data_IF_934538241512
#
_entry.id   IF_934538241512
#
_cell.length_a   1.000
_cell.length_b   1.000
_cell.length_c   1.000
_cell.angle_alpha   90.00
_cell.angle_beta   90.00
_cell.angle_gamma   90.00
#
_symmetry.space_group_name_H-M   'P 1'
#
loop_
_entity.id
_entity.type
_entity.pdbx_description
1 polymer ?
#
# COMPACT_ATOMS: atom_id res chain seq x y z
N UNK A 1 51.07 1.91 -1.23
CA UNK A 1 50.49 0.94 -1.88
C UNK A 1 49.74 0.79 -1.46
N UNK A 2 48.23 0.85 -1.99
CA UNK A 2 46.58 -0.13 -1.67
C UNK A 2 45.81 -0.01 -0.22
N UNK A 3 45.18 1.38 0.00
CA UNK A 3 43.77 1.56 -0.20
C UNK A 3 42.78 0.18 0.70
N UNK A 4 42.32 0.39 1.54
CA UNK A 4 40.78 -0.31 1.90
C UNK A 4 40.02 0.37 2.86
N UNK A 5 39.28 1.44 2.06
CA UNK A 5 38.08 1.62 2.38
C UNK A 5 37.28 1.10 2.10
N UNK A 6 36.89 0.47 2.93
CA UNK A 6 35.39 -0.70 2.46
C UNK A 6 34.01 0.00 3.37
N UNK A 7 33.41 0.47 3.44
CA UNK A 7 31.85 0.32 3.12
C UNK A 7 31.24 -0.13 4.01
N UNK A 8 31.06 0.79 5.51
CA UNK A 8 29.91 0.29 6.35
C UNK A 8 29.15 1.47 5.20
N UNK A 9 28.84 1.01 4.49
CA UNK A 9 27.53 1.58 3.32
C UNK A 9 26.13 1.31 4.15
N UNK A 10 25.72 3.25 4.43
CA UNK A 10 24.12 3.26 4.29
C UNK A 10 23.29 2.20 4.26
N UNK A 11 22.71 1.75 5.42
CA UNK A 11 21.70 0.93 5.17
C UNK A 11 20.22 1.80 5.78
N UNK A 12 20.30 2.51 4.66
CA UNK A 12 18.78 3.97 4.99
C UNK A 12 19.16 4.73 3.72
N UNK A 13 18.81 3.91 2.67
CA UNK A 13 17.94 4.65 1.83
C UNK A 13 17.07 4.11 0.09
N UNK A 14 17.10 2.39 0.52
CA UNK A 14 16.23 1.74 -0.69
C UNK A 14 14.73 2.50 -0.11
N UNK A 15 14.17 2.76 0.35
CA UNK A 15 12.67 3.55 0.78
C UNK A 15 12.92 4.83 0.07
N UNK A 16 13.56 5.73 -0.59
CA UNK A 16 13.52 6.78 -1.24
C UNK A 16 13.85 6.82 -2.54
N UNK A 17 14.09 5.43 -3.28
CA UNK A 17 14.54 5.07 -4.82
C UNK A 17 13.19 4.87 -4.98
N UNK A 18 12.54 5.48 -5.72
CA UNK A 18 11.12 5.47 -6.73
C UNK A 18 11.10 6.61 -6.95
N UNK A 19 10.62 6.63 -8.84
CA UNK A 19 10.12 7.63 -9.76
C UNK A 19 8.99 8.46 -9.30
N UNK A 20 7.75 7.90 -8.58
CA UNK A 20 6.81 8.54 -8.43
C UNK A 20 5.99 7.67 -7.59
N UNK A 21 5.03 8.54 -6.53
CA UNK A 21 4.21 8.07 -5.31
C UNK A 21 3.29 8.11 -6.11
N UNK A 22 2.07 7.33 -5.67
CA UNK A 22 0.46 7.42 -5.54
C UNK A 22 -0.40 6.88 -4.58
N UNK A 23 -0.67 8.30 -4.21
CA UNK A 23 -2.15 7.21 -2.87
C UNK A 23 -3.11 6.65 -3.45
N UNK A 24 -3.77 5.95 -3.19
CA UNK A 24 -4.76 4.99 -3.86
C UNK A 24 -5.55 4.91 -2.39
N UNK A 25 -7.05 5.26 -2.11
CA UNK A 25 -7.76 5.02 -1.59
C UNK A 25 -9.30 4.22 -2.19
N UNK A 26 -9.50 3.49 -1.63
CA UNK A 26 -10.57 1.91 -2.00
C UNK A 26 -11.95 1.96 -1.25
N UNK A 27 -12.52 2.98 -2.18
CA UNK A 27 -14.36 3.07 -1.59
C UNK A 27 -15.27 2.24 -2.06
N UNK A 28 -15.85 1.70 -1.32
CA UNK A 28 -17.74 0.80 -1.36
C UNK A 28 -18.36 0.53 -0.34
N UNK A 29 -19.25 -0.04 -0.90
CA UNK A 29 -20.11 -0.75 0.46
C UNK A 29 -19.63 -1.63 0.92
N UNK A 30 -19.73 -2.54 1.85
CA UNK A 30 -19.79 -3.58 2.83
C UNK A 30 -20.07 -4.69 1.62
N UNK A 31 -18.61 -5.96 1.80
CA UNK A 31 -18.59 -7.24 1.31
C UNK A 31 -18.63 -6.75 -0.05
N UNK A 32 -18.47 -5.98 -1.07
CA UNK A 32 -17.84 -5.67 -2.27
C UNK A 32 -16.53 -5.93 -2.99
N UNK A 33 -16.01 -6.50 -1.93
CA UNK A 33 -14.51 -7.33 -2.48
C UNK A 33 -13.88 -6.02 -2.57
N UNK A 34 -13.41 -5.27 -1.56
CA UNK A 34 -12.13 -3.96 -1.82
C UNK A 34 -10.76 -5.03 -1.35
N UNK A 35 -11.20 -5.44 -0.39
CA UNK A 35 -10.07 -6.19 0.90
C UNK A 35 -9.81 -7.47 -0.31
N UNK A 36 -10.96 -7.88 -0.45
CA UNK A 36 -10.26 -9.16 -1.64
C UNK A 36 -9.85 -9.00 -3.02
N UNK A 37 -9.40 -7.96 -3.47
CA UNK A 37 -9.23 -6.79 -4.45
C UNK A 37 -7.85 -6.84 -4.05
N UNK A 38 -7.64 -6.25 -3.14
CA UNK A 38 -6.18 -5.76 -2.22
C UNK A 38 -5.57 -6.72 -2.34
N UNK A 39 -5.27 -7.85 -1.53
CA UNK A 39 -5.35 -9.21 -1.17
C UNK A 39 -4.44 -9.66 -2.91
N UNK A 40 -5.46 -9.56 -3.47
CA UNK A 40 -5.10 -10.34 -4.75
C UNK A 40 -4.10 -10.05 -5.57
N UNK A 41 -4.38 -7.88 -5.47
CA UNK A 41 -3.49 -7.68 -6.37
C UNK A 41 -2.00 -6.94 -5.70
N UNK A 42 -2.23 -7.50 -4.34
CA UNK A 42 -0.66 -7.14 -3.38
C UNK A 42 0.11 -8.30 -3.45
N UNK A 43 -0.84 -9.32 -3.12
CA UNK A 43 0.31 -10.57 -2.42
C UNK A 43 -0.12 -11.75 -3.74
N UNK A 44 -1.20 -11.54 -4.82
CA UNK A 44 -1.59 -12.58 -5.05
C UNK A 44 -2.27 -13.49 -4.56
N UNK A 45 -2.92 -13.44 -3.73
CA UNK A 45 -3.81 -14.21 -2.40
C UNK A 45 -5.44 -14.49 -2.01
N UNK A 46 -6.01 -15.70 -2.12
CA UNK A 46 -7.14 -14.97 -2.64
C UNK A 46 -7.90 -16.16 -1.11
N UNK A 47 -8.97 -15.55 -0.20
CA UNK A 47 -9.07 -16.37 0.71
C UNK A 47 -10.55 -16.35 0.51
N UNK A 48 -11.60 -17.49 0.48
CA UNK A 48 -13.15 -17.28 0.77
C UNK A 48 -13.64 -16.64 1.89
N UNK A 49 -12.66 -17.06 2.41
CA UNK A 49 -13.40 -16.69 3.94
C UNK A 49 -13.81 -15.15 4.06
N UNK A 50 -14.78 -14.49 4.91
CA UNK A 50 -14.97 -13.32 4.86
C UNK A 50 -14.64 -12.89 6.18
N UNK A 51 -13.17 -12.08 6.01
CA UNK A 51 -13.45 -11.12 7.33
C UNK A 51 -13.19 -9.92 6.90
N UNK A 52 -14.22 -9.30 7.83
CA UNK A 52 -15.08 -8.00 7.74
C UNK A 52 -13.88 -6.84 8.55
N UNK A 53 -13.29 -5.80 7.31
CA UNK A 53 -12.18 -5.41 7.15
C UNK A 53 -12.53 -3.64 9.04
N UNK A 54 -11.78 -3.87 9.36
CA UNK A 54 -12.30 -3.06 10.80
C UNK A 54 -11.47 -2.10 10.73
N UNK A 55 -11.84 -0.44 10.09
CA UNK A 55 -11.22 0.61 10.26
C UNK A 55 -10.85 0.50 9.09
N UNK A 56 -9.63 0.93 8.85
CA UNK A 56 -8.92 1.22 7.28
C UNK A 56 -7.37 0.32 7.74
N UNK A 57 -7.23 -0.50 6.16
CA UNK A 57 -5.63 -1.37 5.99
C UNK A 57 -4.87 -0.52 5.11
N UNK A 58 -3.68 -0.77 5.28
CA UNK A 58 -2.75 0.32 4.69
C UNK A 58 -1.43 -0.57 4.51
N UNK A 59 -1.01 -0.70 2.77
CA UNK A 59 -0.56 -1.53 1.97
C UNK A 59 0.68 -0.43 1.40
N UNK A 60 1.69 -1.07 1.14
CA UNK A 60 2.85 -0.55 0.04
C UNK A 60 2.96 -1.81 -0.87
N UNK A 61 2.82 -1.09 -1.81
CA UNK A 61 3.36 -1.88 -3.70
C UNK A 61 4.33 -0.99 -4.32
N UNK A 62 5.37 -1.68 -4.13
CA UNK A 62 6.01 -1.15 -5.49
C UNK A 62 6.31 -2.29 -6.66
N UNK A 63 5.86 -1.48 -7.86
CA UNK A 63 5.62 -2.22 -9.37
C UNK A 63 6.79 -0.92 -10.53
N UNK A 64 7.28 -1.86 -11.17
CA UNK A 64 7.99 -1.30 -12.60
C UNK A 64 6.72 -1.13 -13.53
N UNK A 65 7.03 -0.33 -14.40
CA UNK A 65 6.56 -0.03 -15.52
C UNK A 65 7.35 1.60 -16.15
N UNK A 66 7.53 0.99 -17.54
CA UNK A 66 8.58 1.85 -18.60
C UNK A 66 9.44 2.29 -17.58
N UNK A 67 10.38 1.54 -17.22
CA UNK A 67 11.81 1.36 -16.61
C UNK A 67 11.47 2.74 -15.15
N UNK A 68 10.08 2.88 -14.88
CA UNK A 68 9.64 3.82 -14.11
C UNK A 68 9.78 3.22 -12.47
N UNK A 69 10.28 3.37 -11.33
CA UNK A 69 9.78 2.92 -10.21
C UNK A 69 9.01 2.92 -9.25
N UNK A 70 7.31 2.70 -9.66
CA UNK A 70 6.16 3.51 -9.03
C UNK A 70 6.37 2.81 -7.06
N UNK A 71 5.98 3.54 -6.42
CA UNK A 71 5.28 3.38 -5.35
C UNK A 71 4.12 3.70 -5.06
N UNK A 72 2.94 2.60 -4.66
CA UNK A 72 1.67 2.24 -4.50
C UNK A 72 1.43 2.72 -2.76
N UNK A 73 0.93 3.44 -2.11
CA UNK A 73 0.19 4.00 -1.22
C UNK A 73 -1.04 3.30 -1.21
N UNK A 74 -1.59 2.18 -0.66
CA UNK A 74 -3.14 1.76 -0.94
C UNK A 74 -3.79 2.04 0.56
N UNK A 75 -4.85 2.44 0.51
CA UNK A 75 -5.91 2.28 1.95
C UNK A 75 -7.05 1.83 1.62
N UNK A 76 -7.14 0.63 2.05
CA UNK A 76 -8.90 -0.13 2.19
C UNK A 76 -9.37 0.29 2.85
N UNK A 77 -11.02 0.40 3.23
CA UNK A 77 -11.80 0.98 3.71
C UNK A 77 -12.59 0.00 4.55
N UNK A 78 -12.82 0.06 5.82
CA UNK A 78 -14.13 -0.53 5.87
C UNK A 78 -15.28 -0.51 5.12
N UNK A 79 -16.31 -0.98 4.49
CA UNK A 79 -17.67 -0.69 3.79
C UNK A 79 -18.29 -0.54 4.84
N UNK A 80 -18.39 -0.34 6.32
CA UNK A 80 -19.40 -0.71 7.06
C UNK A 80 -19.88 1.26 7.83
N UNK A 81 -20.76 1.71 7.58
CA UNK A 81 -21.38 2.48 7.61
C UNK A 81 -20.54 3.11 9.30
N UNK A 82 -20.51 2.12 9.68
CA UNK A 82 -20.28 2.64 11.52
C UNK A 82 -18.53 3.04 11.60
N UNK A 83 -17.63 3.00 10.02
CA UNK A 83 -16.39 3.62 10.00
C UNK A 83 -16.37 4.69 9.16
N UNK A 84 -17.09 5.15 8.61
CA UNK A 84 -17.37 6.09 7.27
C UNK A 84 -16.77 7.65 8.41
N UNK A 85 -16.91 7.50 9.65
CA UNK A 85 -16.42 9.05 9.98
C UNK A 85 -15.00 8.96 9.97
N UNK A 86 -14.20 8.10 10.01
CA UNK A 86 -12.92 7.67 10.03
C UNK A 86 -12.03 8.50 8.48
N UNK A 87 -12.92 7.86 7.63
CA UNK A 87 -12.59 7.97 6.50
C UNK A 87 -12.41 9.06 5.91
N UNK A 88 -12.96 10.17 6.64
CA UNK A 88 -13.17 11.78 6.32
C UNK A 88 -11.47 12.37 6.51
N UNK A 89 -10.96 11.77 7.79
CA UNK A 89 -9.71 11.88 8.02
C UNK A 89 -8.72 11.78 6.67
N UNK A 90 -9.17 11.05 5.81
CA UNK A 90 -7.85 10.50 4.93
C UNK A 90 -8.36 10.95 3.39
N UNK A 91 -9.00 12.12 3.11
CA UNK A 91 -9.65 12.49 2.22
C UNK A 91 -8.44 13.94 2.30
N UNK A 92 -8.23 14.41 3.28
CA UNK A 92 -7.20 15.71 3.08
C UNK A 92 -5.82 15.32 3.04
N UNK A 93 -5.77 14.91 1.70
CA UNK A 93 -4.18 15.23 1.13
C UNK A 93 -4.42 14.88 -0.43
#
# INVERSE_FOLDING_TARGET
>A
MASANAVYGQKESSDQNFDYMFKILIIGNSSVGKTSFLFRYADDSFTPAFVSTVGIDFKVKTIYRNDKRIKLQIWDTAGQERYRTITTAYYRG
#
